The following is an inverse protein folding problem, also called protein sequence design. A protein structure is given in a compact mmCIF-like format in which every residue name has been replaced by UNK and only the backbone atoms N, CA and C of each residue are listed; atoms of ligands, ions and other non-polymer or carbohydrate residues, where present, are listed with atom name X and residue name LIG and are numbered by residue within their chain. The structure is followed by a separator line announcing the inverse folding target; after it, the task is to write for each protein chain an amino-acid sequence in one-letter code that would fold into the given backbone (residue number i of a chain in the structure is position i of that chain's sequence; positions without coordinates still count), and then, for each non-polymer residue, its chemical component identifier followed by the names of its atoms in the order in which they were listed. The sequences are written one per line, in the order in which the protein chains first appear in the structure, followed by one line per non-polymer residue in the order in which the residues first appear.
data_IF_123812534153
#
_entry.id   IF_123812534153
#
_cell.length_a   1.000
_cell.length_b   1.000
_cell.length_c   1.000
_cell.angle_alpha   90.00
_cell.angle_beta   90.00
_cell.angle_gamma   90.00
#
_symmetry.space_group_name_H-M   'P 1'
#
loop_
_entity.id
_entity.type
_entity.pdbx_description
1 polymer ?
#
# COMPACT_ATOMS: atom_id res chain seq x y z
N UNK A 1 -5.98 -6.56 -20.93
CA UNK A 1 -5.70 -7.64 -20.46
C UNK A 1 -6.42 -8.34 -19.61
N UNK A 2 -7.18 -9.48 -19.76
CA UNK A 2 -7.63 -10.26 -18.53
C UNK A 2 -7.15 -10.46 -17.49
N UNK A 3 -7.11 -10.52 -15.58
CA UNK A 3 -6.25 -11.46 -15.17
C UNK A 3 -6.34 -13.34 -15.45
N UNK A 4 -7.36 -13.37 -16.13
CA UNK A 4 -7.69 -15.14 -15.96
C UNK A 4 -6.91 -15.22 -17.08
N UNK A 5 -6.47 -14.63 -18.51
CA UNK A 5 -5.61 -14.55 -19.41
C UNK A 5 -4.11 -14.65 -19.25
N UNK A 6 -3.79 -13.97 -18.02
CA UNK A 6 -2.60 -13.54 -17.84
C UNK A 6 -1.95 -14.53 -17.33
N UNK A 7 -2.73 -15.30 -16.29
CA UNK A 7 -2.68 -16.44 -15.10
C UNK A 7 -2.30 -17.73 -16.05
N UNK A 8 -3.00 -18.01 -17.00
CA UNK A 8 -3.46 -18.91 -17.94
C UNK A 8 -1.88 -19.17 -19.03
N UNK A 9 -1.69 -17.53 -19.44
CA UNK A 9 -0.24 -17.30 -19.91
C UNK A 9 0.67 -17.74 -19.22
N UNK A 10 1.40 -17.59 -17.92
CA UNK A 10 2.26 -17.67 -16.97
C UNK A 10 2.60 -19.30 -16.60
N UNK A 11 0.95 -20.24 -16.57
CA UNK A 11 1.01 -21.53 -16.52
C UNK A 11 1.75 -22.03 -17.37
N UNK A 12 1.07 -22.22 -18.31
CA UNK A 12 2.02 -22.15 -19.71
C UNK A 12 3.45 -21.93 -20.31
N UNK A 13 3.89 -20.63 -19.96
CA UNK A 13 5.48 -20.69 -19.49
C UNK A 13 5.74 -21.23 -18.68
N UNK A 14 6.25 -21.68 -17.65
CA UNK A 14 6.01 -22.10 -16.50
C UNK A 14 6.95 -23.82 -17.05
N UNK A 15 5.84 -24.20 -17.30
CA UNK A 15 5.49 -25.69 -18.28
C UNK A 15 6.51 -25.94 -18.91
N UNK A 16 6.88 -24.83 -19.66
CA UNK A 16 7.98 -24.66 -20.89
C UNK A 16 9.11 -24.87 -20.37
N UNK A 17 9.35 -24.42 -19.24
CA UNK A 17 10.76 -24.31 -18.76
C UNK A 17 11.20 -25.85 -18.31
N UNK A 18 12.23 -26.14 -19.34
CA UNK A 18 13.15 -27.14 -19.20
C UNK A 18 14.35 -27.42 -18.04
N UNK A 19 14.75 -26.14 -17.84
CA UNK A 19 16.18 -25.64 -16.62
C UNK A 19 15.71 -25.85 -15.54
N UNK A 20 15.91 -26.53 -14.38
CA UNK A 20 15.61 -26.67 -13.14
C UNK A 20 16.66 -25.85 -12.47
N UNK A 21 17.86 -24.90 -12.93
CA UNK A 21 18.26 -24.01 -12.30
C UNK A 21 17.34 -22.73 -12.34
N UNK A 22 17.00 -22.40 -13.66
CA UNK A 22 15.59 -21.32 -13.74
C UNK A 22 14.47 -21.66 -13.06
N UNK A 23 13.85 -22.76 -12.88
CA UNK A 23 13.24 -23.41 -12.03
C UNK A 23 13.04 -22.87 -10.44
N UNK A 24 14.33 -23.29 -9.98
CA UNK A 24 15.09 -22.92 -8.40
C UNK A 24 15.18 -21.60 -8.35
N UNK A 25 15.31 -20.98 -9.42
CA UNK A 25 15.36 -18.96 -9.20
C UNK A 25 14.25 -18.72 -9.35
N UNK A 26 12.95 -18.99 -10.09
CA UNK A 26 11.37 -18.92 -9.84
C UNK A 26 11.00 -18.97 -8.46
N UNK A 27 11.32 -20.52 -7.79
CA UNK A 27 10.93 -20.72 -6.18
C UNK A 27 11.59 -19.43 -5.51
N UNK A 28 13.13 -19.51 -5.46
CA UNK A 28 13.42 -18.42 -4.94
C UNK A 28 12.84 -17.16 -4.93
N UNK A 29 12.76 -16.75 -6.27
CA UNK A 29 11.68 -14.83 -6.43
C UNK A 29 10.28 -15.07 -5.85
N UNK A 30 9.60 -16.29 -5.88
CA UNK A 30 8.32 -16.10 -5.32
C UNK A 30 8.64 -16.41 -3.16
N UNK A 31 9.12 -17.09 -3.00
CA UNK A 31 9.38 -17.26 -1.58
C UNK A 31 10.14 -15.73 -1.18
N UNK A 32 10.90 -15.16 -1.76
CA UNK A 32 10.91 -13.66 -1.61
C UNK A 32 9.80 -12.45 -1.50
N UNK A 33 9.05 -13.02 -2.73
CA UNK A 33 8.04 -12.18 -2.65
C UNK A 33 6.95 -12.26 -1.33
N UNK A 34 6.72 -13.87 -1.19
CA UNK A 34 5.96 -13.51 -0.07
C UNK A 34 6.37 -13.66 1.63
N UNK A 35 7.56 -13.30 1.30
CA UNK A 35 8.12 -12.99 2.69
C UNK A 35 8.30 -10.70 2.46
N UNK A 36 8.28 -10.62 1.39
CA UNK A 36 7.72 -9.14 1.72
C UNK A 36 6.09 -8.86 1.39
N UNK A 37 5.51 -9.58 1.54
CA UNK A 37 4.18 -9.55 1.73
C UNK A 37 3.50 -9.49 3.06
N UNK A 38 4.45 -10.73 3.84
CA UNK A 38 4.44 -10.72 5.23
C UNK A 38 4.74 -9.45 6.42
N UNK A 39 5.50 -8.48 5.82
CA UNK A 39 5.61 -7.29 6.59
C UNK A 39 5.08 -5.91 5.69
N UNK A 40 3.41 -5.87 5.87
CA UNK A 40 2.84 -5.14 6.30
C UNK A 40 2.85 -4.92 7.45
N UNK A 41 4.10 -4.24 8.13
CA UNK A 41 3.94 -3.61 9.36
C UNK A 41 2.78 -2.76 9.56
N UNK A 42 1.90 -3.19 10.33
CA UNK A 42 1.02 -2.51 10.94
C UNK A 42 1.50 -0.81 10.87
N UNK A 43 0.96 0.36 10.70
CA UNK A 43 1.31 1.56 11.60
C UNK A 43 1.42 1.63 12.30
N UNK A 44 2.60 1.65 13.19
CA UNK A 44 2.34 1.91 14.90
C UNK A 44 2.01 3.71 14.65
N UNK A 45 0.76 3.38 16.18
CA UNK A 45 0.45 4.97 16.44
C UNK A 45 1.96 5.81 16.73
N UNK A 46 2.02 6.81 16.50
CA UNK A 46 3.05 7.88 16.58
C UNK A 46 4.08 7.21 15.36
N UNK A 47 4.26 6.73 14.47
CA UNK A 47 4.94 6.07 13.67
C UNK A 47 5.46 7.44 12.60
N UNK A 48 4.71 8.23 12.66
CA UNK A 48 5.14 9.37 11.53
C UNK A 48 5.54 10.83 12.46
N UNK A 49 5.88 10.37 13.60
CA UNK A 49 6.21 11.58 14.44
C UNK A 49 7.50 12.21 14.12
N UNK A 50 7.63 13.58 13.60
CA UNK A 50 8.48 14.16 13.32
C UNK A 50 8.98 14.09 11.55
N UNK A 51 7.76 13.58 11.28
CA UNK A 51 8.17 13.32 9.36
C UNK A 51 7.90 15.26 8.89
N UNK A 52 6.72 15.50 9.63
CA UNK A 52 6.94 17.19 8.76
C UNK A 52 7.38 17.69 10.24
N UNK A 53 7.86 18.77 9.65
CA UNK A 53 8.57 19.70 10.67
C UNK A 53 7.64 20.91 10.74
N UNK A 54 6.50 21.05 10.00
CA UNK A 54 5.59 22.65 9.96
C UNK A 54 4.91 21.67 9.78
N UNK A 55 3.82 22.83 10.34
CA UNK A 55 2.32 22.62 9.82
C UNK A 55 2.12 24.38 10.26
N UNK A 56 0.83 24.69 9.02
CA UNK A 56 0.49 25.89 8.79
C UNK A 56 -0.32 26.40 9.96
N UNK A 57 -0.60 27.57 10.46
CA UNK A 57 -0.77 28.05 11.81
C UNK A 57 -2.64 27.73 11.52
N UNK A 58 -3.15 27.79 10.26
CA UNK A 58 -4.27 27.12 9.82
C UNK A 58 -5.21 26.25 9.28
N UNK A 59 -3.92 24.96 9.45
CA UNK A 59 -4.17 23.62 9.06
C UNK A 59 -5.58 23.13 9.31
N UNK A 60 -6.01 23.48 10.64
CA UNK A 60 -6.95 22.58 11.29
C UNK A 60 -8.51 23.97 10.65
N UNK A 61 -7.98 25.34 10.23
CA UNK A 61 -8.95 25.86 9.74
C UNK A 61 -10.13 25.91 9.00
N UNK A 62 -11.25 25.81 9.21
CA UNK A 62 -12.56 25.48 8.42
C UNK A 62 -12.36 26.20 7.05
N UNK A 63 -12.49 25.46 5.98
CA UNK A 63 -12.55 26.49 4.74
C UNK A 63 -14.11 27.33 4.75
N UNK A 64 -13.62 28.41 3.77
CA UNK A 64 -14.79 29.37 3.74
C UNK A 64 -16.00 28.74 2.93
N UNK A 65 -17.35 28.72 3.68
CA UNK A 65 -18.21 28.15 3.25
C UNK A 65 -18.66 26.79 3.44
N UNK A 66 -17.77 26.10 4.36
CA UNK A 66 -17.98 24.57 5.25
C UNK A 66 -18.37 25.04 6.55
N UNK A 67 -18.98 25.90 6.74
CA UNK A 67 -19.03 26.28 8.07
C UNK A 67 -20.29 25.04 8.51
N UNK A 68 -21.13 25.30 7.45
CA UNK A 68 -22.46 24.68 7.92
C UNK A 68 -22.15 22.78 8.11
N UNK A 69 -20.98 22.32 7.81
CA UNK A 69 -20.77 20.90 7.96
C UNK A 69 -19.55 20.75 9.18
N UNK A 70 -19.82 21.81 9.61
CA UNK A 70 -19.06 21.69 11.13
C UNK A 70 -20.18 20.82 12.18
N UNK A 71 -19.05 19.76 13.16
CA UNK A 71 -20.00 19.69 13.85
C UNK A 71 -20.30 20.06 15.34
N UNK A 72 -21.97 19.97 15.87
CA UNK A 72 -22.30 21.30 16.53
C UNK A 72 -21.45 21.70 17.71
N UNK A 73 -20.81 20.98 18.03
CA UNK A 73 -19.58 21.27 19.25
C UNK A 73 -18.78 22.08 18.96
N UNK A 74 -17.81 22.53 17.88
CA UNK A 74 -16.96 23.57 17.34
C UNK A 74 -17.43 24.73 16.98
N UNK A 75 -19.12 25.02 17.65
CA UNK A 75 -19.41 26.18 16.71
C UNK A 75 -19.89 27.18 17.96
N UNK A 76 -19.16 26.57 19.62
CA UNK A 76 -19.26 27.32 20.17
C UNK A 76 -17.93 28.12 20.93
N UNK A 77 -17.31 28.53 20.68
CA UNK A 77 -15.87 29.65 20.77
C UNK A 77 -15.67 30.80 19.87
#
# INVERSE_FOLDING_TARGET
MNIQSLKLELIQWILLLQEMQLLSEIQNVREKSIQNTATVQSRKFGGGRGIFTYVADDFDATPPGFEEYMPPHELSN
#
